data_IF_392413910081
#
_entry.id   IF_392413910081
#
_cell.length_a   1.000
_cell.length_b   1.000
_cell.length_c   1.000
_cell.angle_alpha   90.00
_cell.angle_beta   90.00
_cell.angle_gamma   90.00
#
_symmetry.space_group_name_H-M   'P 1'
#
loop_
_entity.id
_entity.type
_entity.pdbx_description
1 polymer ?
#
# COMPACT_ATOMS: atom_id res chain seq x y z
N UNK A 1 17.94 -17.87 3.83
CA UNK A 1 16.17 -17.75 4.72
C UNK A 1 16.63 -16.23 4.84
N UNK A 2 15.79 -15.04 5.27
CA UNK A 2 15.50 -14.48 5.77
C UNK A 2 15.10 -13.87 6.99
N UNK A 3 15.38 -12.99 7.76
CA UNK A 3 15.58 -13.18 9.32
C UNK A 3 14.28 -12.12 9.28
N UNK A 4 13.01 -12.52 9.92
CA UNK A 4 11.72 -11.96 10.32
C UNK A 4 11.70 -11.21 11.74
N UNK A 5 12.94 -11.28 12.56
CA UNK A 5 13.31 -10.29 13.70
C UNK A 5 14.35 -9.19 13.09
N UNK A 6 15.18 -9.41 12.10
CA UNK A 6 15.73 -8.00 11.79
C UNK A 6 15.23 -7.66 10.21
N UNK A 7 14.40 -8.21 9.77
CA UNK A 7 13.53 -7.95 8.94
C UNK A 7 14.29 -7.75 6.95
N UNK A 8 15.50 -8.77 7.44
CA UNK A 8 16.48 -8.40 6.37
C UNK A 8 16.85 -10.16 6.19
N UNK A 9 17.57 -10.27 4.59
CA UNK A 9 17.29 -9.71 3.69
C UNK A 9 15.73 -9.56 3.44
N UNK A 10 15.25 -8.66 2.44
CA UNK A 10 14.04 -8.54 1.28
C UNK A 10 14.08 -10.04 0.79
N UNK A 11 13.16 -10.66 0.51
CA UNK A 11 13.19 -12.37 -0.21
C UNK A 11 11.91 -12.24 -0.78
N UNK A 12 11.65 -13.39 -2.00
CA UNK A 12 10.34 -13.36 -2.43
C UNK A 12 10.73 -12.61 -3.85
N UNK A 13 10.89 -11.55 -3.94
CA UNK A 13 10.57 -10.21 -4.48
C UNK A 13 10.03 -11.14 -6.12
N UNK A 14 10.80 -12.16 -6.25
CA UNK A 14 10.98 -13.10 -7.63
C UNK A 14 8.77 -13.45 -7.41
N UNK A 15 8.64 -13.86 -6.48
CA UNK A 15 7.23 -14.57 -6.39
C UNK A 15 6.11 -13.39 -6.31
N UNK A 16 6.03 -12.05 -6.53
CA UNK A 16 5.49 -11.02 -6.84
C UNK A 16 4.72 -11.39 -7.90
N UNK A 17 3.72 -11.89 -8.38
CA UNK A 17 2.97 -11.91 -9.59
C UNK A 17 3.21 -10.93 -10.85
N UNK A 18 3.94 -11.01 -11.79
CA UNK A 18 4.20 -10.24 -13.20
C UNK A 18 2.96 -9.51 -13.46
N UNK A 19 1.28 -9.60 -12.84
CA UNK A 19 0.50 -8.35 -13.16
C UNK A 19 0.67 -7.40 -12.04
N UNK A 20 0.89 -7.63 -11.08
CA UNK A 20 1.48 -6.17 -10.72
C UNK A 20 3.02 -5.08 -10.85
N UNK A 21 3.13 -5.93 -11.41
CA UNK A 21 4.21 -4.77 -12.26
C UNK A 21 3.79 -4.36 -13.70
N UNK A 22 3.00 -4.53 -14.29
CA UNK A 22 2.17 -3.66 -15.22
C UNK A 22 1.43 -2.66 -15.23
N UNK A 23 0.98 -2.80 -13.51
CA UNK A 23 -0.22 -1.91 -13.07
C UNK A 23 0.38 -0.29 -13.42
N UNK A 24 -0.35 0.45 -13.54
CA UNK A 24 0.24 2.51 -13.56
C UNK A 24 -0.47 2.56 -12.05
N UNK A 25 0.40 3.43 -11.28
CA UNK A 25 0.22 3.82 -9.99
C UNK A 25 -0.87 5.03 -10.19
N UNK A 26 -1.71 5.48 -9.85
CA UNK A 26 -2.89 6.45 -10.07
C UNK A 26 -1.87 7.69 -9.60
N UNK A 27 -1.35 7.57 -8.72
CA UNK A 27 -0.72 9.13 -7.80
C UNK A 27 0.78 9.78 -8.86
N UNK A 28 1.72 8.53 -9.05
CA UNK A 28 2.75 9.48 -10.11
C UNK A 28 2.50 8.99 -11.59
N UNK A 29 1.16 8.08 -12.09
CA UNK A 29 1.47 7.83 -13.39
C UNK A 29 2.62 7.24 -14.05
N UNK A 30 3.31 6.42 -13.25
CA UNK A 30 3.96 5.79 -13.95
C UNK A 30 3.60 4.36 -13.68
N UNK A 31 4.57 3.11 -14.67
CA UNK A 31 4.32 1.55 -15.39
C UNK A 31 5.94 1.26 -14.68
N UNK A 32 6.30 1.48 -13.62
CA UNK A 32 7.61 0.81 -12.73
C UNK A 32 7.07 0.22 -11.28
N UNK A 33 8.22 -1.02 -11.32
CA UNK A 33 7.65 -1.53 -10.21
C UNK A 33 6.79 -1.88 -9.47
N UNK A 34 6.43 -3.08 -8.25
CA UNK A 34 5.10 -3.06 -7.91
C UNK A 34 3.81 -2.33 -7.66
N UNK A 35 2.92 -2.06 -8.19
CA UNK A 35 1.85 -1.59 -7.38
C UNK A 35 0.71 -2.39 -6.41
N UNK A 36 0.36 -2.19 -5.54
CA UNK A 36 -0.84 -2.60 -3.99
C UNK A 36 -2.04 -2.27 -4.78
N UNK A 37 -3.53 -2.26 -4.84
CA UNK A 37 -4.46 -1.95 -5.08
C UNK A 37 -5.15 -1.32 -3.94
N UNK A 38 -5.90 -0.58 -4.14
CA UNK A 38 -7.31 -0.61 -2.65
C UNK A 38 -8.09 -1.73 -2.58
N UNK A 39 -8.23 -1.97 -1.04
CA UNK A 39 -8.66 -3.25 -0.35
C UNK A 39 -10.42 -2.91 -0.58
N UNK A 40 -10.65 -2.28 -1.48
CA UNK A 40 -12.20 -1.61 -1.46
C UNK A 40 -12.79 -3.11 -2.52
N UNK A 41 -13.57 -4.48 -2.04
CA UNK A 41 -13.75 -5.54 -3.13
C UNK A 41 -14.13 -4.69 -4.60
N UNK A 42 -14.72 -3.41 -4.83
CA UNK A 42 -15.22 -2.86 -6.29
C UNK A 42 -14.08 -1.96 -6.47
N UNK A 43 -12.40 -1.74 -6.36
CA UNK A 43 -11.85 -0.82 -6.27
C UNK A 43 -10.72 -1.06 -6.60
N UNK A 44 -10.34 -1.51 -8.44
CA UNK A 44 -9.11 -1.65 -8.72
C UNK A 44 -8.08 -1.00 -8.96
N UNK A 45 -8.01 1.21 -8.27
CA UNK A 45 -6.84 2.01 -8.42
C UNK A 45 -5.63 1.26 -7.54
N UNK A 46 -5.26 1.03 -8.87
CA UNK A 46 -3.42 0.56 -8.44
C UNK A 46 -2.62 1.72 -7.85
N UNK A 47 -1.69 1.95 -6.96
CA UNK A 47 -0.20 2.81 -6.42
C UNK A 47 0.60 1.88 -5.96
N UNK A 48 1.88 2.22 -6.01
CA UNK A 48 3.10 2.14 -5.28
C UNK A 48 2.67 2.66 -3.65
N UNK A 49 3.38 1.73 -2.66
CA UNK A 49 3.30 1.79 -1.41
C UNK A 49 3.93 2.93 -1.05
N UNK A 50 5.10 3.74 -1.10
CA UNK A 50 5.46 4.76 -0.88
C UNK A 50 4.89 6.01 -1.69
N UNK A 51 4.15 5.84 -2.83
CA UNK A 51 3.55 6.87 -3.23
C UNK A 51 2.18 7.06 -2.38
N UNK A 52 1.65 5.79 -1.88
CA UNK A 52 0.28 6.08 -0.42
C UNK A 52 0.90 6.33 0.62
N UNK A 53 2.14 6.51 0.97
CA UNK A 53 2.37 6.38 2.37
C UNK A 53 2.39 8.41 1.90
N UNK A 54 3.49 8.92 0.96
CA UNK A 54 3.30 10.22 0.80
C UNK A 54 1.77 10.82 0.29
N UNK A 55 1.12 10.07 0.10
CA UNK A 55 -0.43 10.40 -0.13
C UNK A 55 -1.07 10.54 0.90
N UNK A 56 -0.44 10.14 2.01
CA UNK A 56 -1.44 9.67 3.98
C UNK A 56 -2.31 8.89 3.04
N UNK A 57 -2.55 8.11 2.38
CA UNK A 57 -3.02 6.94 2.52
C UNK A 57 -3.65 6.24 3.26
N UNK A 58 -4.81 5.57 3.81
CA UNK A 58 -4.63 4.60 4.62
C UNK A 58 -4.11 3.39 4.60
N UNK A 59 -2.82 2.93 5.75
CA UNK A 59 -2.46 1.62 4.91
C UNK A 59 -2.21 0.93 6.58
N UNK A 60 -3.26 0.34 6.85
CA UNK A 60 -3.61 -0.39 8.06
C UNK A 60 -2.68 -2.13 8.26
N UNK A 61 -1.97 -1.78 9.00
CA UNK A 61 -1.45 -3.74 9.23
C UNK A 61 -1.96 -4.39 10.89
N UNK A 62 -3.05 -4.85 10.55
CA UNK A 62 -4.04 -5.43 11.54
C UNK A 62 -3.08 -6.61 12.22
N UNK A 63 -2.14 -6.97 13.38
CA UNK A 63 -1.83 -7.45 13.99
C UNK A 63 -2.38 -8.15 15.00
N UNK A 64 -2.98 -9.30 14.73
CA UNK A 64 -3.80 -9.77 16.12
C UNK A 64 -3.03 -10.17 17.30
N UNK A 65 -1.65 -10.97 16.51
CA UNK A 65 -0.91 -11.79 17.81
C UNK A 65 0.51 -11.08 17.63
N UNK A 66 0.92 -10.28 16.76
CA UNK A 66 2.13 -9.96 17.01
C UNK A 66 3.11 -10.64 15.99
N UNK A 67 4.44 -11.13 16.45
CA UNK A 67 5.28 -11.97 15.22
C UNK A 67 4.86 -12.85 14.96
N UNK A 68 3.94 -13.58 15.60
CA UNK A 68 3.04 -15.07 15.46
C UNK A 68 2.25 -14.62 14.46
N UNK A 69 1.50 -13.40 14.41
CA UNK A 69 0.83 -13.67 12.61
C UNK A 69 1.19 -13.47 11.58
N UNK A 70 2.83 -13.10 11.83
CA UNK A 70 3.53 -13.01 10.49
C UNK A 70 4.24 -14.82 10.52
N UNK A 71 4.06 -15.56 11.11
CA UNK A 71 4.59 -16.99 11.13
C UNK A 71 3.38 -17.92 10.82
N UNK A 72 2.02 -17.51 11.15
CA UNK A 72 0.99 -18.46 10.77
C UNK A 72 0.34 -17.99 9.20
N UNK A 73 0.62 -16.63 9.01
CA UNK A 73 0.37 -15.99 7.46
C UNK A 73 -1.03 -14.86 8.02
N UNK A 74 -1.91 -15.00 8.89
CA UNK A 74 -2.81 -14.36 9.70
C UNK A 74 -2.87 -12.94 10.18
N UNK A 75 -1.42 -12.31 9.32
CA UNK A 75 -1.25 -11.20 9.09
C UNK A 75 -2.31 -10.07 7.79
N UNK A 76 -3.22 -9.63 8.08
CA UNK A 76 -4.37 -8.92 7.25
C UNK A 76 -3.47 -7.49 7.32
N UNK A 77 -2.99 -6.79 6.09
CA UNK A 77 -2.46 -5.79 5.45
C UNK A 77 -3.82 -5.24 4.58
N UNK A 78 -4.37 -4.11 4.70
CA UNK A 78 -5.29 -3.24 4.10
C UNK A 78 -5.01 -2.14 3.53
N UNK A 79 -5.59 -1.14 2.70
CA UNK A 79 -4.26 -0.54 1.80
C UNK A 79 -5.58 0.36 1.20
N UNK A 80 -6.32 1.69 1.27
CA UNK A 80 -7.28 2.11 0.79
C UNK A 80 -6.49 3.26 -0.16
N UNK A 81 -7.51 3.34 -1.27
CA UNK A 81 -7.07 4.69 -1.95
C UNK A 81 -8.25 6.07 -1.57
N UNK A 82 -7.70 7.10 -2.02
CA UNK A 82 -8.28 8.21 -1.59
C UNK A 82 -9.68 8.44 -1.28
N UNK A 83 -9.83 7.97 -2.19
CA UNK A 83 -12.06 7.55 -2.07
C UNK A 83 -12.29 6.37 -1.08
N UNK A 84 -11.78 5.87 -0.66
CA UNK A 84 -12.35 4.70 0.10
C UNK A 84 -11.22 4.55 1.38
N UNK A 85 -10.90 5.96 1.69
CA UNK A 85 -10.15 6.40 2.87
C UNK A 85 -11.53 5.74 4.25
N UNK A 86 -11.26 5.23 5.47
CA UNK A 86 -12.02 5.75 6.20
C UNK A 86 -12.39 7.10 6.90
N UNK A 87 -13.58 7.58 6.72
CA UNK A 87 -13.84 9.15 6.82
C UNK A 87 -13.66 9.78 7.93
N UNK A 88 -13.63 9.43 9.48
CA UNK A 88 -12.71 9.74 10.41
C UNK A 88 -11.29 10.16 9.96
N UNK A 89 -10.45 9.21 9.38
CA UNK A 89 -9.14 8.84 9.24
C UNK A 89 -8.78 10.06 7.93
N UNK A 90 -9.53 10.08 6.65
CA UNK A 90 -9.65 10.79 6.26
C UNK A 90 -9.23 12.50 6.04
N UNK A 91 -10.24 12.88 7.04
CA UNK A 91 -10.39 14.02 7.61
C UNK A 91 -9.45 14.23 8.40
N UNK A 92 -8.69 13.85 9.54
CA UNK A 92 -7.62 13.56 10.59
C UNK A 92 -6.11 13.98 9.75
N UNK A 93 -6.17 12.34 8.60
CA UNK A 93 -4.92 12.71 7.82
C UNK A 93 -4.88 13.86 6.50
N UNK A 94 -6.13 14.50 6.35
CA UNK A 94 -6.45 15.29 5.45
C UNK A 94 -5.48 14.62 3.87
N UNK A 95 -6.33 13.49 3.97
CA UNK A 95 -6.09 12.52 2.84
C UNK A 95 -6.60 12.91 1.12
N UNK A 96 -7.47 13.95 0.94
CA UNK A 96 -7.68 13.96 -0.14
C UNK A 96 -6.71 15.25 -0.94
N UNK A 97 -6.22 16.05 0.29
CA UNK A 97 -5.38 17.40 -0.23
C UNK A 97 -3.63 16.65 -0.40
N UNK A 98 -3.33 15.88 0.78
CA UNK A 98 -2.58 14.99 0.56
C UNK A 98 -1.84 14.43 -1.05
N UNK A 99 -3.41 13.61 -1.09
CA UNK A 99 -3.44 12.92 -2.66
C UNK A 99 -2.63 13.75 -3.53
N UNK A 100 -3.66 15.06 -3.63
CA UNK A 100 -3.51 16.06 -4.82
C UNK A 100 -1.93 16.49 -4.63
N UNK A 101 -1.38 16.76 -3.46
CA UNK A 101 -0.25 17.26 -3.36
C UNK A 101 1.17 16.43 -4.03
N UNK A 102 0.83 14.74 -3.33
CA UNK A 102 1.70 13.89 -4.19
C UNK A 102 1.49 13.86 -5.92
N UNK A 103 0.02 13.73 -5.88
CA UNK A 103 0.19 14.01 -7.75
C UNK A 103 1.03 14.87 -8.35
N UNK A 104 1.09 16.50 -7.35
CA UNK A 104 1.61 17.42 -8.21
C UNK A 104 3.24 17.26 -8.02
N UNK A 105 3.79 16.54 -6.67
CA UNK A 105 5.17 16.61 -7.16
C UNK A 105 5.64 15.28 -7.58
N UNK A 106 5.06 14.46 -8.47
CA UNK A 106 5.04 13.48 -9.56
C UNK A 106 4.99 14.34 -11.10
N UNK A 107 4.22 14.98 -11.00
CA UNK A 107 3.82 16.25 -12.38
C UNK A 107 5.72 16.31 -13.02
#
# INVERSE_FOLDING_TARGET
>A
LGNHTFMEPVMDVEKVPKTRWKLSCYICRQKMGACIQCSNKNCYQAFHVTCARRARLYLKMKTSHGALAVLDGSMVLKAFCDKHCPLEYSQESNVHQATRSAKKFYK
#
